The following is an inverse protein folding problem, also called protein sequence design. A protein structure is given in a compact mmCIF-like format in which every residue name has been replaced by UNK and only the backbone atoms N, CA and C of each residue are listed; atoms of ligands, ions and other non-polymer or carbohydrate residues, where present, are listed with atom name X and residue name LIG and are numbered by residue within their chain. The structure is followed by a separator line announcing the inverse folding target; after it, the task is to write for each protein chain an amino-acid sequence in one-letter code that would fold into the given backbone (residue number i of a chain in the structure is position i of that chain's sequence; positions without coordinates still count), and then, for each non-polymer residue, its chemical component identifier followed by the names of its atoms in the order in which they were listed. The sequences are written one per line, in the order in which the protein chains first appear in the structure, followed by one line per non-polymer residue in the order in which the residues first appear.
data_IF_492921565476
#
_entry.id   IF_492921565476
#
_cell.length_a   1.000
_cell.length_b   1.000
_cell.length_c   1.000
_cell.angle_alpha   90.00
_cell.angle_beta   90.00
_cell.angle_gamma   90.00
#
_symmetry.space_group_name_H-M   'P 1'
#
loop_
_entity.id
_entity.type
_entity.pdbx_description
1 polymer ?
#
# COMPACT_ATOMS: atom_id res chain seq x y z
N UNK A 1 -49.70 -37.51 34.42
CA UNK A 1 -49.84 -36.58 33.35
C UNK A 1 -49.26 -35.49 33.06
N UNK A 2 -50.14 -35.80 31.36
CA UNK A 2 -50.80 -34.64 30.58
C UNK A 2 -49.83 -33.36 30.46
N UNK A 3 -49.55 -32.94 29.20
CA UNK A 3 -50.39 -32.63 28.40
C UNK A 3 -49.52 -32.02 27.20
N UNK A 4 -49.60 -32.71 25.72
CA UNK A 4 -49.28 -31.70 24.95
C UNK A 4 -50.59 -30.56 24.47
N UNK A 5 -50.64 -29.74 23.54
CA UNK A 5 -50.73 -29.59 22.40
C UNK A 5 -50.67 -28.20 21.70
N UNK A 6 -49.68 -28.16 20.60
CA UNK A 6 -50.62 -26.94 19.22
C UNK A 6 -50.49 -25.75 19.32
N UNK A 7 -49.57 -25.61 17.90
CA UNK A 7 -50.29 -23.81 16.91
C UNK A 7 -49.43 -23.63 16.21
N UNK A 8 -49.24 -24.14 14.75
CA UNK A 8 -49.98 -24.02 13.33
C UNK A 8 -50.43 -22.28 13.18
N UNK A 9 -50.52 -22.09 11.74
CA UNK A 9 -50.58 -20.86 11.33
C UNK A 9 -49.93 -20.21 9.97
N UNK A 10 -49.10 -20.20 9.36
CA UNK A 10 -49.76 -19.83 7.64
C UNK A 10 -50.61 -18.95 7.79
N UNK A 11 -49.44 -18.11 6.70
CA UNK A 11 -50.50 -17.35 5.38
C UNK A 11 -49.03 -16.65 4.71
N UNK A 12 -49.27 -16.64 3.21
CA UNK A 12 -48.91 -16.13 2.04
C UNK A 12 -50.01 -15.00 1.69
N UNK A 13 -49.37 -13.69 1.04
CA UNK A 13 -49.71 -13.00 -0.20
C UNK A 13 -48.96 -11.94 -0.68
N UNK A 14 -48.15 -11.97 -1.38
CA UNK A 14 -48.17 -11.57 -2.86
C UNK A 14 -48.43 -10.16 -2.97
N UNK A 15 -47.92 -9.58 -3.96
CA UNK A 15 -48.08 -8.48 -5.22
C UNK A 15 -46.85 -8.66 -6.11
N UNK A 16 -47.50 -8.63 -7.70
CA UNK A 16 -46.61 -8.56 -8.38
C UNK A 16 -46.57 -7.09 -9.20
N UNK A 17 -46.27 -6.92 -10.25
CA UNK A 17 -46.31 -5.49 -10.90
C UNK A 17 -44.96 -5.05 -11.87
N UNK A 18 -45.16 -5.26 -13.02
CA UNK A 18 -43.78 -4.89 -14.27
C UNK A 18 -44.34 -3.33 -14.46
N UNK A 19 -43.24 -2.67 -14.79
CA UNK A 19 -43.43 -1.76 -15.79
C UNK A 19 -42.32 -1.38 -16.56
N UNK A 20 -41.74 -1.25 -17.90
CA UNK A 20 -40.81 -1.53 -18.85
C UNK A 20 -40.86 0.54 -18.52
N UNK A 21 -39.23 1.28 -19.54
CA UNK A 21 -38.88 1.66 -19.71
C UNK A 21 -37.53 2.20 -20.41
N UNK A 22 -37.10 2.09 -21.56
CA UNK A 22 -36.24 2.56 -22.46
C UNK A 22 -36.23 3.97 -22.86
N UNK A 23 -35.47 4.88 -22.15
CA UNK A 23 -34.22 5.86 -23.43
C UNK A 23 -33.21 6.26 -23.56
N UNK A 24 -32.45 5.94 -24.33
CA UNK A 24 -30.95 6.24 -24.07
C UNK A 24 -31.52 7.78 -25.54
N UNK A 25 -29.87 7.99 -24.96
CA UNK A 25 -29.81 9.48 -25.80
C UNK A 25 -27.99 9.59 -25.87
N UNK A 26 -27.56 9.25 -26.57
CA UNK A 26 -25.99 9.30 -26.98
C UNK A 26 -26.29 11.02 -27.62
N UNK A 27 -24.90 11.67 -27.31
CA UNK A 27 -24.86 12.53 -28.23
C UNK A 27 -23.27 12.71 -28.86
N UNK A 28 -23.18 12.79 -30.27
CA UNK A 28 -22.49 12.68 -30.74
C UNK A 28 -21.52 13.66 -30.30
N UNK A 29 -20.28 13.71 -31.21
CA UNK A 29 -18.86 14.74 -30.52
C UNK A 29 -18.74 16.41 -31.77
N UNK A 30 -17.82 16.70 -31.68
CA UNK A 30 -17.72 17.68 -32.42
C UNK A 30 -16.10 17.61 -32.68
N UNK A 31 -15.46 16.65 -33.43
CA UNK A 31 -14.11 16.81 -33.60
C UNK A 31 -14.05 18.78 -35.19
N UNK A 32 -13.04 19.10 -34.49
CA UNK A 32 -12.47 20.07 -35.42
C UNK A 32 -10.63 20.22 -35.07
N UNK A 33 -10.48 19.58 -36.55
CA UNK A 33 -9.75 20.16 -37.40
C UNK A 33 -8.29 20.88 -36.99
N UNK A 34 -6.98 20.21 -37.00
CA UNK A 34 -6.37 20.36 -37.27
C UNK A 34 -5.86 20.95 -38.72
N UNK A 35 -5.52 22.34 -39.01
CA UNK A 35 -5.01 22.50 -40.40
C UNK A 35 -4.05 23.56 -39.93
N UNK A 36 -2.29 23.04 -39.93
CA UNK A 36 -1.58 23.88 -39.65
C UNK A 36 -1.24 24.59 -41.24
N UNK A 37 -0.44 25.76 -41.18
CA UNK A 37 0.03 26.31 -42.66
C UNK A 37 0.84 27.58 -41.99
N UNK A 38 2.53 26.70 -42.10
CA UNK A 38 3.28 27.76 -42.07
C UNK A 38 3.73 29.00 -43.24
N UNK A 39 4.13 30.00 -42.12
CA UNK A 39 5.02 30.47 -43.18
C UNK A 39 6.50 31.27 -41.98
N UNK A 40 7.21 31.26 -42.39
CA UNK A 40 8.86 31.35 -41.98
C UNK A 40 9.38 32.65 -42.51
N UNK A 41 10.37 32.70 -41.20
CA UNK A 41 11.74 34.08 -41.59
C UNK A 41 10.96 35.44 -41.91
N UNK A 42 11.20 36.47 -40.45
CA UNK A 42 12.44 37.03 -40.27
C UNK A 42 13.34 38.11 -41.28
N UNK A 43 13.71 39.36 -40.65
CA UNK A 43 13.96 40.01 -39.26
C UNK A 43 13.75 41.57 -39.57
N UNK A 44 13.07 42.14 -38.38
CA UNK A 44 13.67 43.73 -38.27
C UNK A 44 13.84 43.75 -36.74
N UNK A 45 14.80 44.02 -35.77
CA UNK A 45 15.58 44.49 -34.65
C UNK A 45 14.81 45.86 -34.45
N UNK A 46 13.73 46.09 -33.42
CA UNK A 46 13.88 46.76 -32.19
C UNK A 46 13.43 46.37 -31.18
N UNK A 47 14.17 47.10 -30.39
CA UNK A 47 14.50 46.31 -28.53
C UNK A 47 13.44 47.20 -27.83
N UNK A 48 12.58 46.49 -27.37
CA UNK A 48 11.91 46.94 -26.40
C UNK A 48 11.90 45.97 -25.07
N UNK A 49 12.00 46.38 -24.31
CA UNK A 49 11.55 45.92 -22.61
C UNK A 49 10.73 45.60 -22.04
N UNK A 50 10.00 44.50 -21.82
CA UNK A 50 9.64 44.79 -20.17
C UNK A 50 9.40 43.13 -19.31
N UNK A 51 9.42 44.26 -18.10
CA UNK A 51 9.32 43.33 -16.95
C UNK A 51 8.95 42.24 -16.53
N UNK A 52 10.01 41.51 -15.75
CA UNK A 52 10.10 39.99 -15.23
C UNK A 52 9.30 39.76 -14.41
N UNK A 53 7.93 39.71 -14.58
CA UNK A 53 7.11 38.75 -13.68
C UNK A 53 7.22 37.29 -13.87
N UNK A 54 7.93 36.99 -13.60
CA UNK A 54 8.01 35.31 -13.37
C UNK A 54 7.17 35.04 -11.80
N UNK A 55 6.05 35.20 -12.57
CA UNK A 55 5.07 33.95 -11.61
C UNK A 55 5.01 32.85 -12.59
N UNK A 56 6.19 32.19 -11.79
CA UNK A 56 6.58 30.71 -12.28
C UNK A 56 5.29 29.59 -11.48
N UNK A 57 4.20 29.34 -11.97
CA UNK A 57 3.32 28.64 -11.65
C UNK A 57 3.94 27.07 -11.57
N UNK A 58 4.11 27.22 -10.15
CA UNK A 58 4.82 25.42 -9.98
C UNK A 58 3.64 24.38 -10.62
N UNK A 59 3.94 23.41 -10.80
CA UNK A 59 3.73 22.51 -11.83
C UNK A 59 2.67 21.37 -10.33
N UNK A 60 1.34 20.87 -10.49
CA UNK A 60 0.43 20.27 -9.48
C UNK A 60 0.96 19.17 -8.67
N UNK A 61 2.17 18.68 -9.74
CA UNK A 61 2.74 17.67 -9.42
C UNK A 61 4.14 17.72 -8.42
N UNK A 62 4.04 18.95 -8.11
CA UNK A 62 5.38 19.23 -7.26
C UNK A 62 4.51 19.72 -5.56
N UNK A 63 3.71 19.86 -5.98
CA UNK A 63 2.64 20.09 -4.76
C UNK A 63 1.61 19.05 -4.23
N UNK A 64 1.64 18.34 -5.18
CA UNK A 64 0.97 16.68 -4.93
C UNK A 64 1.41 15.64 -3.84
N UNK A 65 2.67 15.83 -4.07
CA UNK A 65 3.56 14.64 -3.45
C UNK A 65 3.96 14.89 -2.29
N UNK A 66 4.21 16.16 -1.51
CA UNK A 66 4.87 16.71 -0.31
C UNK A 66 3.52 16.52 1.38
N UNK A 67 2.94 15.89 0.96
CA UNK A 67 1.47 15.61 2.33
C UNK A 67 2.39 14.93 2.98
N UNK A 68 2.96 15.47 3.93
CA UNK A 68 3.50 14.61 4.94
C UNK A 68 4.02 13.44 5.48
N UNK A 69 5.43 13.50 4.81
CA UNK A 69 6.57 13.18 5.64
C UNK A 69 7.11 13.58 6.57
N UNK A 70 6.96 13.83 7.85
CA UNK A 70 8.16 14.16 8.80
C UNK A 70 9.32 13.36 8.33
N UNK A 71 10.13 14.32 8.29
CA UNK A 71 11.85 14.23 7.79
C UNK A 71 12.03 12.91 8.71
N UNK A 72 12.15 11.43 9.23
CA UNK A 72 13.12 11.41 9.92
C UNK A 72 14.97 11.45 9.56
N UNK A 73 15.32 12.79 10.40
CA UNK A 73 16.27 13.07 9.53
C UNK A 73 17.65 12.43 10.59
N UNK A 74 17.54 11.16 11.43
CA UNK A 74 18.88 10.34 11.93
C UNK A 74 19.28 9.47 11.27
N UNK A 75 18.51 9.49 10.18
CA UNK A 75 18.88 8.10 9.33
C UNK A 75 19.70 8.33 8.15
N UNK A 76 21.17 7.26 8.38
CA UNK A 76 21.64 7.69 7.56
C UNK A 76 21.32 6.16 6.41
N UNK A 77 21.12 6.43 5.33
CA UNK A 77 21.15 5.22 4.33
C UNK A 77 22.52 4.53 4.14
N UNK A 78 21.95 3.07 4.22
CA UNK A 78 23.25 1.90 4.06
C UNK A 78 23.19 1.63 2.65
N UNK A 79 24.97 1.39 2.89
CA UNK A 79 25.25 0.28 1.06
C UNK A 79 24.69 -0.54 1.38
N UNK A 80 24.29 -1.20 0.64
CA UNK A 80 23.51 -2.85 0.57
C UNK A 80 24.56 -3.51 -0.23
N UNK A 81 25.40 -4.46 0.01
CA UNK A 81 26.13 -5.17 -0.64
C UNK A 81 25.68 -5.86 -2.03
N UNK A 82 26.24 -6.51 -3.22
CA UNK A 82 25.80 -6.79 -4.38
C UNK A 82 24.79 -7.86 -4.08
N UNK A 83 24.60 -8.99 -3.21
CA UNK A 83 24.05 -9.67 -2.97
C UNK A 83 22.27 -9.36 -2.52
N UNK A 84 22.24 -8.54 -1.81
CA UNK A 84 21.37 -7.57 -1.04
C UNK A 84 20.63 -7.36 -2.10
N UNK A 85 21.42 -6.35 -3.10
CA UNK A 85 20.70 -5.23 -4.23
C UNK A 85 20.03 -6.73 -5.13
N UNK A 86 20.19 -7.75 -5.15
CA UNK A 86 19.19 -8.59 -5.86
C UNK A 86 17.80 -8.71 -4.88
N UNK A 87 17.78 -8.35 -3.95
CA UNK A 87 16.46 -8.54 -3.19
C UNK A 87 15.77 -6.88 -3.19
N UNK A 88 16.14 -5.65 -3.95
CA UNK A 88 15.56 -4.22 -3.98
C UNK A 88 14.42 -5.01 -5.01
N UNK A 89 13.58 -4.37 -4.36
CA UNK A 89 11.86 -4.97 -5.39
C UNK A 89 10.68 -4.60 -4.56
N UNK A 90 9.54 -4.59 -5.28
CA UNK A 90 8.25 -5.10 -5.09
C UNK A 90 7.77 -6.19 -4.83
N UNK A 91 7.28 -6.44 -3.77
CA UNK A 91 6.99 -8.43 -3.05
C UNK A 91 5.44 -7.78 -2.56
N UNK A 92 4.56 -8.64 -3.05
CA UNK A 92 3.39 -9.00 -3.03
C UNK A 92 2.52 -10.33 -2.82
N UNK A 93 1.64 -10.01 -1.80
CA UNK A 93 0.93 -11.30 -1.57
C UNK A 93 -0.54 -10.59 -1.30
N UNK A 94 -1.96 -12.05 -1.88
CA UNK A 94 -3.02 -11.20 -0.85
C UNK A 94 -2.94 -12.09 0.68
N UNK A 95 -3.78 -10.62 1.47
CA UNK A 95 -3.69 -11.52 2.69
C UNK A 95 -5.62 -11.42 2.48
N UNK A 96 -5.63 -12.52 3.98
CA UNK A 96 -7.05 -11.99 4.37
C UNK A 96 -7.16 -11.32 5.50
N UNK A 97 -8.36 -10.75 5.81
CA UNK A 97 -8.63 -9.38 6.62
C UNK A 97 -9.81 -9.41 7.90
N UNK A 98 -8.93 -9.89 8.99
CA UNK A 98 -9.79 -10.53 10.08
C UNK A 98 -9.33 -9.40 11.33
N UNK A 99 -9.00 -8.06 11.05
CA UNK A 99 -8.95 -6.88 11.91
C UNK A 99 -7.74 -6.94 12.89
N UNK A 100 -6.77 -8.19 12.83
CA UNK A 100 -5.43 -7.98 13.77
C UNK A 100 -4.16 -8.03 13.42
N UNK A 101 -3.76 -9.10 13.07
CA UNK A 101 -2.35 -8.31 12.27
C UNK A 101 -2.15 -7.29 11.33
N UNK A 102 -3.10 -7.34 10.59
CA UNK A 102 -3.21 -6.15 9.50
C UNK A 102 -4.73 -5.51 9.99
N UNK A 103 -4.75 -4.13 9.41
CA UNK A 103 -5.34 -3.15 10.25
C UNK A 103 -6.58 -3.21 8.86
N UNK A 104 -7.20 -4.41 8.54
CA UNK A 104 -8.11 -4.65 7.50
C UNK A 104 -9.27 -5.30 8.45
N UNK A 105 -10.49 -4.90 8.55
CA UNK A 105 -11.66 -5.64 9.28
C UNK A 105 -11.65 -7.09 8.30
N UNK A 106 -12.64 -6.76 7.16
CA UNK A 106 -12.89 -8.08 6.19
C UNK A 106 -12.75 -8.36 5.17
N UNK A 107 -12.99 -9.52 4.37
CA UNK A 107 -12.48 -9.93 2.88
C UNK A 107 -11.17 -9.87 2.88
N UNK A 108 -10.73 -9.58 1.83
CA UNK A 108 -8.63 -9.50 1.27
C UNK A 108 -8.31 -7.97 1.07
N UNK A 109 -7.21 -7.93 0.97
CA UNK A 109 -5.77 -6.58 0.74
C UNK A 109 -4.54 -7.61 -0.21
N UNK A 110 -4.28 -6.50 -0.27
CA UNK A 110 -2.69 -7.13 -0.82
C UNK A 110 -1.92 -6.04 0.07
N UNK A 111 -0.99 -7.27 0.35
CA UNK A 111 0.07 -6.81 1.10
C UNK A 111 1.01 -6.70 0.56
N UNK A 112 1.91 -5.50 0.37
CA UNK A 112 3.27 -4.90 -0.44
C UNK A 112 4.24 -4.37 0.53
N UNK A 113 5.51 -5.14 0.14
CA UNK A 113 7.02 -4.84 0.72
C UNK A 113 8.04 -4.22 -0.52
N UNK A 114 7.98 -2.71 -0.06
CA UNK A 114 9.06 -2.06 -1.58
C UNK A 114 10.05 -2.87 -0.54
N UNK A 115 11.03 -2.97 -1.11
CA UNK A 115 12.95 -2.95 -0.58
C UNK A 115 13.78 -2.03 -1.52
N UNK A 116 14.05 -0.67 -0.71
CA UNK A 116 15.02 0.34 -1.73
C UNK A 116 16.16 -0.06 -1.48
N UNK A 117 17.29 0.47 -2.65
CA UNK A 117 18.79 0.68 -2.22
C UNK A 117 18.72 0.97 -1.59
N UNK A 118 18.74 2.32 -0.57
CA UNK A 118 18.96 2.66 0.65
C UNK A 118 18.91 2.13 1.95
N UNK A 119 18.70 0.79 1.77
CA UNK A 119 17.99 -0.06 3.22
C UNK A 119 16.60 0.34 4.11
N UNK A 120 15.91 1.00 3.39
CA UNK A 120 14.58 1.21 3.79
C UNK A 120 13.46 -0.09 3.06
N UNK A 121 12.80 -0.28 4.22
CA UNK A 121 11.52 -0.76 3.40
C UNK A 121 10.67 -0.60 3.93
N UNK A 122 9.53 0.02 2.60
CA UNK A 122 7.65 0.17 2.50
C UNK A 122 6.69 -1.00 2.52
N UNK A 123 6.11 -0.61 3.18
CA UNK A 123 4.65 -1.28 3.69
C UNK A 123 3.55 -1.06 3.27
N UNK A 124 2.83 -1.42 2.29
CA UNK A 124 1.57 -1.09 2.30
C UNK A 124 0.10 -1.92 2.14
N UNK A 125 -1.05 -1.59 2.38
CA UNK A 125 -1.89 -2.67 2.60
C UNK A 125 -3.11 -1.56 1.93
N UNK A 126 -3.64 -2.80 0.51
CA UNK A 126 -4.36 -1.96 -0.39
C UNK A 126 -5.51 -2.97 -0.91
N UNK A 127 -6.49 -1.90 -0.66
CA UNK A 127 -7.67 -2.55 -1.12
C UNK A 127 -8.59 -1.39 -0.95
N UNK A 128 -9.83 -1.93 -2.40
CA UNK A 128 -10.37 -1.08 -3.20
C UNK A 128 -9.49 0.14 -3.56
N UNK A 129 -8.59 0.16 -4.21
CA UNK A 129 -7.88 1.31 -4.34
C UNK A 129 -7.31 2.11 -2.80
N UNK A 130 -7.63 1.72 -2.06
CA UNK A 130 -7.72 2.63 -0.96
C UNK A 130 -6.13 2.03 -0.21
N UNK A 131 -5.42 3.08 0.00
CA UNK A 131 -4.16 2.43 0.86
C UNK A 131 -4.45 2.97 2.34
N UNK A 132 -4.25 1.95 2.92
CA UNK A 132 -4.02 1.94 4.46
C UNK A 132 -3.11 1.78 5.30
N UNK A 133 -2.37 3.21 5.84
CA UNK A 133 -1.49 3.29 6.45
C UNK A 133 -1.91 2.37 8.22
N UNK A 134 -0.89 1.83 8.63
CA UNK A 134 -1.33 1.23 9.88
C UNK A 134 -2.15 2.36 10.78
N UNK A 135 -3.31 1.68 11.09
CA UNK A 135 -4.67 2.50 12.07
C UNK A 135 -3.09 2.71 13.09
N UNK A 136 -4.06 4.03 14.02
CA UNK A 136 -3.52 4.27 15.42
C UNK A 136 -4.59 3.57 15.98
N UNK A 137 -4.01 2.48 17.26
CA UNK A 137 -4.74 1.51 17.59
C UNK A 137 -5.02 2.54 19.18
N UNK A 138 -6.26 2.13 19.63
CA UNK A 138 -6.23 3.10 20.97
C UNK A 138 -5.35 2.76 21.84
N UNK A 139 -4.48 3.63 22.40
CA UNK A 139 -3.13 3.58 23.22
C UNK A 139 -1.79 3.98 22.43
N UNK A 140 -1.70 3.46 21.42
CA UNK A 140 -0.46 4.07 20.39
C UNK A 140 -0.76 5.45 19.59
N UNK A 141 0.00 6.13 20.24
CA UNK A 141 -0.50 7.62 19.74
C UNK A 141 0.50 8.02 18.41
N UNK A 142 1.24 7.99 18.05
CA UNK A 142 2.80 7.79 17.35
C UNK A 142 2.83 7.33 15.86
N UNK A 143 1.97 6.80 15.27
CA UNK A 143 2.14 5.70 13.99
C UNK A 143 1.67 6.73 12.92
N UNK A 144 1.90 7.83 12.54
CA UNK A 144 2.67 9.11 11.40
C UNK A 144 3.68 7.66 10.64
N UNK A 145 3.44 7.69 9.07
CA UNK A 145 4.77 7.38 8.28
C UNK A 145 6.09 7.03 9.24
N UNK A 146 6.23 5.12 9.42
CA UNK A 146 7.93 5.28 10.18
C UNK A 146 8.73 4.20 8.92
N UNK A 147 9.82 4.94 9.00
CA UNK A 147 11.19 4.63 8.04
C UNK A 147 11.30 2.68 8.61
N UNK A 148 10.43 2.31 8.03
CA UNK A 148 11.23 0.48 8.35
C UNK A 148 12.09 0.56 7.44
N UNK A 149 13.20 -0.80 8.60
CA UNK A 149 14.45 -0.82 7.76
C UNK A 149 14.01 -2.36 6.95
N UNK A 150 15.38 -2.94 6.60
CA UNK A 150 15.62 -4.50 6.49
C UNK A 150 16.66 -4.68 6.44
N UNK A 151 17.32 -5.64 6.83
CA UNK A 151 18.96 -6.71 6.30
C UNK A 151 18.67 -7.83 6.13
N UNK A 152 20.00 -8.58 5.26
CA UNK A 152 19.53 -9.83 5.64
C UNK A 152 20.95 -10.59 6.49
N UNK A 153 20.10 -11.67 6.66
CA UNK A 153 21.47 -12.96 7.55
C UNK A 153 22.19 -13.34 7.15
N UNK A 154 23.59 -13.59 7.94
CA UNK A 154 24.88 -14.16 7.37
C UNK A 154 24.73 -14.98 6.74
N UNK A 155 23.66 -15.94 6.55
CA UNK A 155 23.86 -16.83 6.00
C UNK A 155 23.22 -16.91 4.37
N UNK A 156 22.28 -16.22 4.64
CA UNK A 156 21.86 -15.44 3.60
C UNK A 156 20.51 -16.30 3.14
N UNK A 157 19.52 -16.54 4.01
CA UNK A 157 18.51 -17.46 3.75
C UNK A 157 17.68 -16.92 4.25
N UNK A 158 17.16 -15.86 5.05
CA UNK A 158 16.56 -14.89 5.54
C UNK A 158 16.94 -13.06 5.24
N UNK A 159 15.63 -12.48 5.20
CA UNK A 159 15.38 -11.35 4.81
C UNK A 159 14.62 -11.01 6.43
N UNK A 160 15.43 -9.21 7.18
CA UNK A 160 14.40 -9.40 8.26
C UNK A 160 13.85 -7.90 8.25
N UNK A 161 12.72 -7.33 8.11
CA UNK A 161 12.31 -6.22 8.37
C UNK A 161 12.33 -6.05 9.86
N UNK A 162 13.21 -4.66 10.01
CA UNK A 162 13.01 -4.01 11.09
C UNK A 162 12.16 -2.88 11.41
N UNK A 163 11.31 -2.80 12.56
CA UNK A 163 10.01 -1.84 12.41
C UNK A 163 10.76 -1.02 13.09
N UNK A 164 10.21 0.26 13.01
CA UNK A 164 11.16 1.36 13.99
C UNK A 164 10.41 1.12 15.05
N UNK A 165 9.46 0.60 15.75
CA UNK A 165 9.01 -0.19 17.33
C UNK A 165 10.12 -0.69 17.56
N UNK A 166 11.17 -1.60 16.93
CA UNK A 166 11.68 -2.52 17.59
C UNK A 166 11.35 -3.78 16.77
N UNK A 167 10.45 -4.08 16.33
CA UNK A 167 9.63 -5.06 15.82
C UNK A 167 10.30 -5.66 15.01
N UNK A 168 10.88 -7.24 14.66
CA UNK A 168 11.32 -7.70 13.45
C UNK A 168 10.70 -8.68 12.80
N UNK A 169 10.34 -8.46 11.78
CA UNK A 169 9.68 -9.90 11.39
C UNK A 169 10.16 -10.53 10.15
N UNK A 170 10.48 -12.02 10.09
CA UNK A 170 11.42 -12.45 9.60
C UNK A 170 10.83 -13.24 8.28
N UNK A 171 11.81 -13.14 7.04
CA UNK A 171 11.25 -13.74 5.76
C UNK A 171 12.22 -14.70 5.41
N UNK A 172 11.89 -15.91 5.40
CA UNK A 172 12.82 -16.93 4.25
C UNK A 172 12.70 -16.85 2.88
N UNK A 173 14.17 -16.36 2.34
CA UNK A 173 14.24 -16.35 1.08
C UNK A 173 14.35 -18.74 0.86
N UNK A 174 13.34 -18.28 -0.41
CA UNK A 174 12.91 -19.22 -1.02
C UNK A 174 13.75 -19.24 -2.61
N UNK A 175 14.00 -18.30 -2.90
CA UNK A 175 14.25 -18.02 -3.80
C UNK A 175 14.18 -16.03 -4.50
N UNK A 176 15.25 -15.41 -5.21
CA UNK A 176 15.28 -14.06 -5.81
C UNK A 176 13.98 -13.40 -5.70
N UNK A 177 12.73 -14.42 -5.70
CA UNK A 177 11.89 -13.91 -6.12
C UNK A 177 10.48 -14.34 -5.77
N UNK A 178 11.19 -14.72 -4.35
CA UNK A 178 9.89 -15.93 -4.27
C UNK A 178 10.10 -15.62 -1.79
N UNK A 179 9.47 -14.67 -0.92
CA UNK A 179 9.90 -14.67 0.25
C UNK A 179 8.67 -15.74 1.07
N UNK A 180 8.93 -16.41 1.93
CA UNK A 180 8.00 -16.93 2.78
C UNK A 180 8.09 -15.89 3.75
N UNK A 181 7.34 -15.73 4.74
CA UNK A 181 7.03 -14.86 6.37
C UNK A 181 7.31 -16.31 7.09
N UNK A 182 8.16 -15.80 8.24
CA UNK A 182 8.52 -16.86 9.28
C UNK A 182 7.71 -16.98 10.62
N UNK A 183 7.06 -17.08 10.27
CA UNK A 183 5.34 -17.31 11.79
C UNK A 183 6.39 -17.46 12.88
N UNK A 184 7.18 -18.59 13.35
CA UNK A 184 7.61 -19.09 14.25
C UNK A 184 9.01 -18.37 15.18
N UNK A 185 10.10 -18.12 14.05
CA UNK A 185 10.77 -17.25 14.31
C UNK A 185 10.30 -15.35 14.61
N UNK A 186 9.80 -14.91 13.65
CA UNK A 186 8.73 -13.79 14.31
C UNK A 186 8.04 -13.97 15.43
N UNK A 187 7.71 -14.60 15.91
CA UNK A 187 6.33 -14.94 17.49
C UNK A 187 7.41 -15.50 18.36
N UNK A 188 8.04 -16.41 18.23
CA UNK A 188 8.55 -16.81 19.39
C UNK A 188 10.04 -17.06 19.19
N UNK A 189 10.82 -16.55 18.18
CA UNK A 189 12.40 -16.92 18.64
C UNK A 189 12.95 -15.63 18.93
N UNK A 190 12.43 -14.58 18.24
CA UNK A 190 12.67 -13.16 18.69
C UNK A 190 12.27 -12.39 20.00
N UNK A 191 13.38 -12.34 21.12
CA UNK A 191 12.93 -12.08 22.80
C UNK A 191 12.35 -10.39 22.46
N UNK A 192 12.82 -9.88 21.49
CA UNK A 192 12.59 -8.36 21.66
C UNK A 192 10.86 -7.80 21.04
N UNK A 193 10.75 -9.15 20.54
CA UNK A 193 9.38 -9.19 19.72
C UNK A 193 8.54 -9.74 21.13
N UNK A 194 8.85 -11.08 21.46
CA UNK A 194 8.12 -11.04 22.77
C UNK A 194 7.77 -10.35 24.11
N UNK A 195 8.63 -9.92 24.23
CA UNK A 195 8.63 -7.87 25.06
C UNK A 195 7.75 -7.02 24.40
N UNK A 196 7.17 -6.94 22.96
CA UNK A 196 6.51 -6.24 22.27
C UNK A 196 5.23 -6.80 22.62
N UNK A 197 5.20 -8.02 22.39
CA UNK A 197 3.89 -8.56 22.14
C UNK A 197 3.00 -8.88 23.66
N UNK A 198 3.85 -9.02 24.25
CA UNK A 198 3.26 -8.92 26.19
C UNK A 198 2.67 -7.34 26.33
N UNK A 199 3.45 -6.51 25.53
CA UNK A 199 2.98 -4.69 25.63
C UNK A 199 1.35 -4.69 24.72
N UNK A 200 1.01 -5.36 24.06
CA UNK A 200 -0.10 -5.86 23.06
C UNK A 200 -0.02 -5.52 21.61
N UNK A 201 1.40 -5.27 21.35
CA UNK A 201 1.67 -5.44 19.79
C UNK A 201 1.27 -6.75 19.42
N UNK A 202 0.68 -6.75 17.65
CA UNK A 202 0.18 -7.96 17.10
C UNK A 202 0.90 -8.94 16.91
N UNK A 203 0.85 -10.05 16.73
CA UNK A 203 1.77 -11.23 16.67
C UNK A 203 1.29 -11.56 15.07
N UNK A 204 2.15 -11.98 13.84
CA UNK A 204 1.75 -12.77 12.95
C UNK A 204 0.91 -13.99 13.16
N UNK A 205 -0.09 -13.77 12.59
CA UNK A 205 -1.23 -15.08 12.55
C UNK A 205 -0.87 -15.73 11.29
N UNK A 206 -0.33 -15.74 10.22
CA UNK A 206 -0.66 -16.92 8.84
C UNK A 206 1.35 -16.29 8.54
N UNK A 207 1.84 -17.22 7.77
CA UNK A 207 3.10 -17.61 7.29
C UNK A 207 2.54 -16.97 6.12
N UNK A 208 2.54 -16.14 5.35
CA UNK A 208 2.01 -15.57 3.78
C UNK A 208 3.89 -16.24 3.20
N UNK A 209 3.06 -16.25 1.72
CA UNK A 209 4.47 -16.19 1.12
C UNK A 209 3.88 -14.63 -0.40
N UNK A 210 5.62 -14.09 -0.17
CA UNK A 210 5.26 -12.59 -0.94
C UNK A 210 5.86 -13.42 -2.49
N UNK A 211 5.24 -12.31 -3.44
CA UNK A 211 6.09 -13.17 -4.67
C UNK A 211 6.19 -11.22 -5.15
N UNK A 212 7.35 -11.31 -5.55
CA UNK A 212 8.31 -9.99 -6.39
C UNK A 212 7.01 -9.90 -7.79
N UNK A 213 7.01 -8.56 -7.63
CA UNK A 213 6.06 -7.93 -9.03
C UNK A 213 7.04 -7.68 -9.68
N UNK A 214 6.80 -8.03 -11.06
CA UNK A 214 7.61 -7.42 -12.17
C UNK A 214 7.65 -5.94 -12.22
N UNK A 215 8.86 -5.88 -13.07
CA UNK A 215 9.41 -4.40 -13.05
C UNK A 215 8.35 -3.99 -14.37
N UNK A 216 7.25 -3.20 -14.49
CA UNK A 216 6.87 -2.67 -15.71
C UNK A 216 7.72 -1.26 -16.10
#
# INVERSE_FOLDING_TARGET
MNLKPEHQGVMAILRRGIVVGLIGVSLFGCDNGHSEASQQHEPTSMKDTPAKNEHSGKKLTEVAGRATMQDDSDYAPRKLDIREQQFIGRYRTQIQCDGYFFPCETGKADFILNFLPDGTVHRSIVRLGKVFSEKQRPGFTHLNYRRDTWTMDKERTELIVHRKEGLNFYYRVIDAQTLQMDLNKSNNLDENNQKLYARGFPKLERAYTLKREPNN
#
